data_IF_491692949362
#
_entry.id   IF_491692949362
#
_cell.length_a   1.000
_cell.length_b   1.000
_cell.length_c   1.000
_cell.angle_alpha   90.00
_cell.angle_beta   90.00
_cell.angle_gamma   90.00
#
_symmetry.space_group_name_H-M   'P 1'
#
loop_
_entity.id
_entity.type
_entity.pdbx_description
1 polymer ?
#
# COMPACT_ATOMS: atom_id res chain seq x y z
N UNK A 1 4.41 -10.01 2.73
CA UNK A 1 5.02 -10.53 3.67
C UNK A 1 6.56 -9.88 3.55
N UNK A 2 6.64 -9.93 2.30
CA UNK A 2 8.25 -9.31 2.40
C UNK A 2 8.80 -8.34 2.81
N UNK A 3 7.92 -6.74 3.15
CA UNK A 3 8.24 -5.90 3.74
C UNK A 3 7.92 -6.25 5.21
N UNK A 4 7.43 -6.91 5.76
CA UNK A 4 7.22 -7.28 7.03
C UNK A 4 8.55 -7.73 7.42
N UNK A 5 9.26 -8.86 6.68
CA UNK A 5 10.45 -9.32 7.33
C UNK A 5 11.39 -8.71 7.02
N UNK A 6 11.83 -8.22 5.97
CA UNK A 6 13.12 -7.22 5.64
C UNK A 6 13.04 -5.73 6.43
N UNK A 7 11.80 -5.16 7.17
CA UNK A 7 11.84 -3.75 7.54
C UNK A 7 10.89 -3.82 8.44
N UNK A 8 10.40 -4.67 8.84
CA UNK A 8 9.05 -4.53 9.52
C UNK A 8 7.96 -3.73 9.53
N UNK A 9 6.96 -4.07 9.97
CA UNK A 9 5.44 -3.34 9.91
C UNK A 9 5.17 -2.28 10.66
N UNK A 10 5.77 -1.84 11.48
CA UNK A 10 5.68 -0.53 12.73
C UNK A 10 6.71 0.52 12.50
N UNK A 11 5.96 1.39 13.07
CA UNK A 11 6.53 2.97 12.85
C UNK A 11 7.18 2.63 13.99
N UNK A 12 8.98 3.28 13.95
CA UNK A 12 9.82 3.31 14.81
C UNK A 12 9.24 4.34 16.30
N UNK A 13 8.75 5.64 16.23
CA UNK A 13 8.70 6.34 16.68
C UNK A 13 7.09 6.05 17.78
N UNK A 14 5.92 5.71 17.21
CA UNK A 14 4.73 5.45 17.49
C UNK A 14 4.29 3.79 17.69
N UNK A 15 4.80 3.26 16.92
CA UNK A 15 4.95 1.18 17.51
C UNK A 15 3.58 1.37 16.63
N UNK A 16 2.89 1.82 15.97
CA UNK A 16 2.10 1.13 15.61
C UNK A 16 1.98 0.91 14.53
N UNK A 17 0.81 0.01 13.41
CA UNK A 17 1.27 -0.77 12.44
C UNK A 17 0.87 0.31 11.29
N UNK A 18 1.88 0.31 10.10
CA UNK A 18 1.86 1.47 8.96
C UNK A 18 1.02 0.69 7.91
N UNK A 19 -0.22 -0.18 7.82
CA UNK A 19 -0.94 -0.90 6.97
C UNK A 19 -1.43 0.51 6.29
N UNK A 20 -2.11 1.54 6.72
CA UNK A 20 -2.38 2.52 5.78
C UNK A 20 -1.67 3.05 4.60
N UNK A 21 -0.32 3.50 4.81
CA UNK A 21 0.84 3.84 4.00
C UNK A 21 1.36 2.96 3.03
N UNK A 22 1.18 1.64 3.74
CA UNK A 22 1.56 0.43 2.74
C UNK A 22 0.28 -0.17 1.41
N UNK A 23 -0.59 0.95 1.67
CA UNK A 23 -1.53 0.01 0.54
C UNK A 23 -1.15 0.47 -0.78
N UNK A 24 -1.07 2.16 -0.74
CA UNK A 24 -0.32 2.83 -2.13
C UNK A 24 0.82 2.30 -2.93
N UNK A 25 1.95 1.89 -1.83
CA UNK A 25 2.96 1.21 -2.53
C UNK A 25 3.02 -0.03 -2.85
N UNK A 26 1.74 -1.02 -2.32
CA UNK A 26 1.85 -2.49 -2.84
C UNK A 26 0.79 -2.36 -4.01
N UNK A 27 0.06 -1.72 -4.54
CA UNK A 27 -0.53 -1.33 -5.42
C UNK A 27 0.63 -1.00 -6.26
N UNK A 28 1.32 -0.10 -6.46
CA UNK A 28 2.69 0.16 -7.27
C UNK A 28 3.59 -0.74 -7.37
N UNK A 29 3.89 -1.46 -6.48
CA UNK A 29 4.71 -2.90 -6.19
C UNK A 29 3.69 -3.84 -7.89
N UNK A 30 2.39 -4.25 -7.48
CA UNK A 30 1.92 -4.94 -7.85
C UNK A 30 1.87 -4.88 -9.34
N UNK A 31 2.02 -3.19 -9.66
CA UNK A 31 2.18 -2.79 -11.07
C UNK A 31 3.51 -3.07 -11.78
N UNK A 32 4.20 -3.35 -10.83
CA UNK A 32 5.75 -3.44 -11.43
C UNK A 32 6.40 -4.92 -11.23
N UNK A 33 5.00 -5.92 -11.27
CA UNK A 33 4.98 -7.42 -11.16
C UNK A 33 4.54 -7.84 -12.04
N UNK A 34 3.29 -7.08 -12.75
CA UNK A 34 2.94 -7.11 -13.98
C UNK A 34 3.57 -6.85 -15.02
N UNK A 35 4.06 -5.41 -15.45
CA UNK A 35 5.27 -5.09 -15.85
C UNK A 35 6.01 -5.87 -16.47
N UNK A 36 6.60 -7.05 -15.50
CA UNK A 36 7.70 -8.13 -15.64
C UNK A 36 7.47 -9.26 -16.06
N UNK A 37 5.48 -9.49 -16.56
CA UNK A 37 5.03 -10.67 -16.99
C UNK A 37 4.54 -11.65 -15.47
N UNK A 38 4.58 -11.10 -14.55
CA UNK A 38 4.23 -11.46 -13.19
C UNK A 38 2.55 -11.43 -13.20
N UNK A 39 2.23 -12.73 -12.98
CA UNK A 39 0.19 -12.63 -13.25
C UNK A 39 -0.34 -12.02 -11.75
N UNK A 40 0.31 -11.30 -11.11
CA UNK A 40 -0.08 -10.68 -10.25
C UNK A 40 -1.56 -10.38 -9.60
N UNK A 41 -2.32 -10.40 -8.76
CA UNK A 41 -3.48 -10.58 -8.48
C UNK A 41 -3.86 -8.98 -8.42
N UNK A 42 -4.81 -8.81 -8.73
CA UNK A 42 -5.38 -6.81 -8.30
C UNK A 42 -5.51 -6.98 -6.88
N UNK A 43 -5.16 -6.07 -6.26
CA UNK A 43 -5.29 -5.92 -4.80
C UNK A 43 -6.38 -5.39 -3.95
N UNK A 44 -6.67 -3.88 -5.39
CA UNK A 44 -7.97 -2.68 -5.12
C UNK A 44 -8.41 -2.27 -6.43
N UNK A 45 -9.48 -2.11 -6.83
CA UNK A 45 -10.44 -2.07 -7.90
C UNK A 45 -9.44 -0.56 -8.31
N UNK A 46 -9.24 -0.46 -9.92
CA UNK A 46 -8.11 0.53 -10.46
C UNK A 46 -8.28 1.96 -10.53
N UNK A 47 -9.98 2.07 -9.82
CA UNK A 47 -10.20 3.60 -9.32
C UNK A 47 -9.83 4.02 -7.95
N UNK A 48 -9.52 3.31 -7.18
CA UNK A 48 -8.53 3.46 -6.10
C UNK A 48 -7.61 4.11 -5.70
N UNK A 49 -6.74 3.66 -7.20
CA UNK A 49 -5.30 3.92 -7.18
C UNK A 49 -5.47 5.30 -7.92
N UNK A 50 -6.84 5.63 -8.55
CA UNK A 50 -6.64 6.80 -9.32
C UNK A 50 -7.20 8.16 -8.48
N UNK A 51 -7.59 7.84 -7.20
CA UNK A 51 -7.87 8.25 -5.97
C UNK A 51 -7.82 7.94 -5.02
N UNK A 52 -6.43 8.13 -4.56
CA UNK A 52 -6.02 8.09 -3.11
C UNK A 52 -6.88 8.18 -1.78
N UNK A 53 -6.58 7.77 -0.54
CA UNK A 53 -7.41 7.58 0.45
C UNK A 53 -8.76 7.74 0.01
N UNK A 54 -9.50 7.53 -0.65
CA UNK A 54 -10.71 7.19 -1.09
C UNK A 54 -11.46 6.23 -0.86
N UNK A 55 -10.48 4.63 -0.88
CA UNK A 55 -11.02 3.56 -0.61
C UNK A 55 -10.78 3.02 1.11
N UNK A 56 -10.47 3.89 1.71
CA UNK A 56 -9.95 4.03 3.30
C UNK A 56 -11.15 3.54 3.72
N UNK A 57 -11.32 2.52 4.90
CA UNK A 57 -12.30 2.54 5.61
C UNK A 57 -12.60 3.12 6.92
N UNK A 58 -11.38 3.87 6.93
CA UNK A 58 -11.23 4.81 8.45
C UNK A 58 -10.73 5.78 7.34
N UNK A 59 -11.73 7.03 7.40
CA UNK A 59 -11.39 8.45 6.79
C UNK A 59 -10.23 9.23 7.87
N UNK A 60 -9.17 9.79 7.14
CA UNK A 60 -8.60 10.60 8.13
C UNK A 60 -7.02 9.98 7.95
N UNK A 61 -6.71 8.81 7.82
CA UNK A 61 -5.62 8.18 7.98
C UNK A 61 -4.65 9.33 7.37
N UNK A 62 -3.63 9.25 7.44
CA UNK A 62 -2.40 10.40 6.69
C UNK A 62 -2.43 9.74 5.73
N UNK A 63 -2.61 10.49 4.42
CA UNK A 63 -2.65 9.90 2.51
C UNK A 63 -0.70 10.33 2.87
N UNK A 64 -0.27 9.39 2.06
CA UNK A 64 1.13 9.74 1.24
C UNK A 64 1.22 11.29 0.72
N UNK A 65 1.50 11.98 1.27
CA UNK A 65 1.55 13.28 0.46
C UNK A 65 2.97 12.89 -0.60
N UNK A 66 3.18 12.74 -1.48
CA UNK A 66 3.73 12.46 -2.97
C UNK A 66 4.70 14.09 -2.94
#
# INVERSE_FOLDING_TARGET
MAEALWSGNRDRRTGKKRYAEATDRLNDWRERMVGRGIGAEPIQPLWCRRNPGMCDLVHGLPAIRS
#
